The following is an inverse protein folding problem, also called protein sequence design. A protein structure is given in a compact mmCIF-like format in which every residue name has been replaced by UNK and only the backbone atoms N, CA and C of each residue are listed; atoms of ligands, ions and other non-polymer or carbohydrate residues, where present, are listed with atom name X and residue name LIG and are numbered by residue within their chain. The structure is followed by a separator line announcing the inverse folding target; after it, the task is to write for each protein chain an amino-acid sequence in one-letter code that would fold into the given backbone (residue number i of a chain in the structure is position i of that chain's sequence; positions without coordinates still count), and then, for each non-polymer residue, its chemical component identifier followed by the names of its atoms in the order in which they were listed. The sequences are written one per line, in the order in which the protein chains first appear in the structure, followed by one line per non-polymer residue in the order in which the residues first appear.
data_IF_306473331864
#
_entry.id   IF_306473331864
#
_cell.length_a   1.000
_cell.length_b   1.000
_cell.length_c   1.000
_cell.angle_alpha   90.00
_cell.angle_beta   90.00
_cell.angle_gamma   90.00
#
_symmetry.space_group_name_H-M   'P 1'
#
loop_
_entity.id
_entity.type
_entity.pdbx_description
1 polymer ?
#
# COMPACT_ATOMS: atom_id res chain seq x y z
N UNK A 1 -39.45 -1.96 -20.12
CA UNK A 1 -40.55 -1.00 -20.48
C UNK A 1 -41.18 -0.17 -19.67
N UNK A 2 -40.67 -0.71 -18.42
CA UNK A 2 -41.19 -0.07 -17.00
C UNK A 2 -40.52 1.31 -16.78
N UNK A 3 -38.75 1.24 -16.98
CA UNK A 3 -37.59 2.52 -16.98
C UNK A 3 -38.27 3.54 -17.71
N UNK A 4 -39.15 3.37 -19.14
CA UNK A 4 -39.29 4.66 -19.60
C UNK A 4 -40.49 5.91 -18.94
N UNK A 5 -41.25 5.04 -17.96
CA UNK A 5 -42.88 5.54 -17.71
C UNK A 5 -42.13 6.07 -16.34
N UNK A 6 -40.99 5.92 -15.96
CA UNK A 6 -40.27 6.33 -14.20
C UNK A 6 -39.69 7.33 -14.39
N UNK A 7 -38.89 7.47 -15.59
CA UNK A 7 -37.88 8.66 -16.41
C UNK A 7 -39.14 9.52 -16.76
N UNK A 8 -40.47 9.78 -17.18
CA UNK A 8 -41.06 10.55 -17.82
C UNK A 8 -42.20 11.10 -16.44
N UNK A 9 -42.24 10.49 -14.87
CA UNK A 9 -42.81 10.67 -14.10
C UNK A 9 -41.69 11.70 -12.95
N UNK A 10 -40.60 11.45 -13.34
CA UNK A 10 -39.57 12.47 -12.63
C UNK A 10 -39.07 13.58 -13.39
N UNK A 11 -39.60 13.76 -14.93
CA UNK A 11 -39.55 15.04 -15.24
C UNK A 11 -40.30 15.84 -15.22
N UNK A 12 -42.02 15.63 -14.61
CA UNK A 12 -43.04 15.92 -14.32
C UNK A 12 -43.14 16.30 -12.99
N UNK A 13 -42.39 16.03 -12.22
CA UNK A 13 -41.71 16.24 -10.69
C UNK A 13 -41.10 17.74 -10.67
N UNK A 14 -40.81 18.06 -11.46
CA UNK A 14 -39.49 19.32 -11.82
C UNK A 14 -38.51 19.09 -10.68
N UNK A 15 -38.08 17.87 -11.16
CA UNK A 15 -36.49 17.36 -10.73
C UNK A 15 -35.90 17.73 -12.05
N UNK A 16 -34.71 18.65 -11.98
CA UNK A 16 -33.66 18.86 -13.04
C UNK A 16 -33.11 17.70 -12.80
N UNK A 17 -33.27 16.38 -13.75
CA UNK A 17 -31.72 15.55 -13.57
C UNK A 17 -30.77 16.65 -14.11
N UNK A 18 -29.60 16.23 -13.16
CA UNK A 18 -28.38 16.71 -13.64
C UNK A 18 -27.89 16.02 -15.52
N UNK A 19 -27.80 16.54 -16.26
CA UNK A 19 -27.51 16.14 -17.43
C UNK A 19 -26.25 14.69 -17.23
N UNK A 20 -26.68 13.79 -17.35
CA UNK A 20 -25.87 12.16 -17.80
C UNK A 20 -24.55 12.80 -17.92
N UNK A 21 -24.17 12.78 -16.92
CA UNK A 21 -22.34 12.76 -16.66
C UNK A 21 -22.04 12.10 -17.18
N UNK A 22 -21.29 11.80 -18.53
CA UNK A 22 -20.73 10.53 -19.53
C UNK A 22 -19.65 9.94 -18.12
N UNK A 23 -20.59 8.77 -17.56
CA UNK A 23 -20.15 7.87 -16.32
C UNK A 23 -19.09 7.14 -16.93
N UNK A 24 -17.62 7.58 -17.30
CA UNK A 24 -16.86 6.97 -18.21
C UNK A 24 -16.93 5.36 -17.32
N UNK A 25 -17.79 4.51 -17.18
CA UNK A 25 -17.65 3.11 -17.20
C UNK A 25 -16.94 2.77 -16.25
N UNK A 26 -15.49 2.80 -17.59
CA UNK A 26 -14.31 2.46 -17.67
C UNK A 26 -12.99 2.62 -16.86
N UNK A 27 -13.74 4.21 -15.82
CA UNK A 27 -13.00 4.59 -14.76
C UNK A 27 -13.64 3.80 -13.64
N UNK A 28 -13.29 2.21 -13.12
CA UNK A 28 -12.77 1.50 -12.68
C UNK A 28 -12.63 2.38 -11.24
N UNK A 29 -13.37 2.15 -9.71
CA UNK A 29 -13.05 3.25 -8.93
C UNK A 29 -11.77 2.67 -8.18
N UNK A 30 -10.70 3.29 -8.85
CA UNK A 30 -9.43 2.75 -8.12
C UNK A 30 -9.77 3.57 -6.94
N UNK A 31 -9.65 3.47 -6.10
CA UNK A 31 -9.83 3.71 -4.61
C UNK A 31 -7.93 4.15 -4.80
N UNK A 32 -7.71 5.60 -5.37
CA UNK A 32 -6.54 5.98 -4.87
C UNK A 32 -5.46 5.86 -3.51
N UNK A 33 -4.75 5.19 -3.84
CA UNK A 33 -3.88 4.91 -2.48
C UNK A 33 -4.15 5.70 -1.32
N UNK A 34 -4.08 5.59 -0.46
CA UNK A 34 -3.78 6.86 0.69
C UNK A 34 -3.85 6.30 1.93
N UNK A 35 -2.67 7.13 2.63
CA UNK A 35 -2.07 6.72 3.95
C UNK A 35 -2.89 7.93 5.02
N UNK A 36 -4.08 7.36 6.05
CA UNK A 36 -4.34 8.56 6.07
C UNK A 36 -3.70 8.70 8.00
N UNK A 37 -3.06 10.13 8.12
CA UNK A 37 -2.02 10.80 9.49
C UNK A 37 -3.26 11.88 10.11
N UNK A 38 -3.09 12.02 11.31
CA UNK A 38 -3.48 12.88 12.07
C UNK A 38 -2.67 14.09 11.55
N UNK A 39 -3.63 15.55 11.94
CA UNK A 39 -2.85 16.85 11.13
C UNK A 39 -1.02 17.00 12.02
N UNK A 40 -1.10 16.54 13.36
CA UNK A 40 0.16 16.60 13.95
C UNK A 40 1.20 15.77 13.78
N UNK A 41 0.83 14.69 13.16
CA UNK A 41 1.42 13.44 12.71
C UNK A 41 1.97 13.67 11.41
N UNK A 42 1.35 15.01 10.65
CA UNK A 42 1.76 15.81 9.49
C UNK A 42 3.03 16.20 9.14
N UNK A 43 2.57 17.57 10.36
CA UNK A 43 3.44 18.47 11.15
C UNK A 43 4.62 17.91 11.18
N UNK A 44 4.68 16.44 12.14
CA UNK A 44 5.93 15.68 12.38
C UNK A 44 6.30 15.15 11.43
N UNK A 45 5.95 14.77 9.97
CA UNK A 45 7.10 14.15 9.31
C UNK A 45 7.36 15.81 8.51
N UNK A 46 6.94 16.60 8.14
CA UNK A 46 7.17 17.70 7.70
C UNK A 46 9.09 18.19 8.68
N UNK A 47 8.62 18.51 9.92
CA UNK A 47 10.18 18.54 10.55
C UNK A 47 11.00 17.89 10.74
N UNK A 48 10.89 15.97 10.68
CA UNK A 48 11.54 15.23 10.39
C UNK A 48 12.68 14.83 9.32
N UNK A 49 11.88 14.89 8.21
CA UNK A 49 12.24 15.22 6.80
C UNK A 49 12.51 16.44 6.20
N UNK A 50 12.60 17.28 7.12
CA UNK A 50 13.00 18.89 6.93
C UNK A 50 12.45 18.89 5.38
N UNK A 51 11.13 18.65 5.10
CA UNK A 51 9.82 18.73 3.57
C UNK A 51 8.72 19.67 4.01
N UNK A 52 8.63 19.89 2.88
CA UNK A 52 6.97 20.83 2.81
C UNK A 52 5.85 20.26 2.67
N UNK A 53 4.93 20.43 3.25
CA UNK A 53 3.82 20.06 3.63
C UNK A 53 3.39 19.70 2.55
N UNK A 54 3.63 20.00 1.20
CA UNK A 54 3.09 19.54 -0.22
C UNK A 54 4.03 18.29 -0.74
N UNK A 55 5.04 18.35 -0.23
CA UNK A 55 6.08 16.75 -0.16
C UNK A 55 5.11 15.77 1.05
N UNK A 56 4.71 15.95 1.72
CA UNK A 56 3.95 14.76 2.61
C UNK A 56 2.92 14.46 2.40
N UNK A 57 2.12 16.03 1.73
CA UNK A 57 0.83 15.13 0.59
C UNK A 57 1.24 14.24 -0.23
N UNK A 58 2.16 14.66 -1.35
CA UNK A 58 2.38 13.53 -2.29
C UNK A 58 2.69 12.59 -2.10
N UNK A 59 3.65 12.47 -0.97
CA UNK A 59 4.05 10.88 -0.30
C UNK A 59 3.01 10.13 0.03
N UNK A 60 1.90 10.80 1.07
CA UNK A 60 0.86 10.22 1.89
C UNK A 60 -0.42 9.43 0.83
N UNK A 61 -0.45 10.59 -0.55
CA UNK A 61 -1.16 9.66 -1.28
C UNK A 61 -0.97 9.35 -2.77
N UNK A 62 0.91 8.57 -2.20
CA UNK A 62 1.07 7.83 -3.62
C UNK A 62 1.41 8.97 -4.62
N UNK A 63 1.77 10.16 -4.57
CA UNK A 63 1.47 10.66 -6.12
C UNK A 63 3.40 11.28 -6.23
N UNK A 64 3.50 10.64 -5.41
CA UNK A 64 5.41 10.66 -5.56
C UNK A 64 5.85 9.32 -4.87
N UNK A 65 6.96 8.61 -5.83
CA UNK A 65 7.61 7.52 -5.37
C UNK A 65 9.17 7.94 -5.38
N UNK A 66 9.58 8.78 -4.60
CA UNK A 66 10.80 9.34 -4.39
C UNK A 66 11.44 8.67 -3.56
N UNK A 67 12.55 8.21 -2.86
CA UNK A 67 12.95 7.69 -1.38
C UNK A 67 12.80 8.26 -0.38
N UNK A 68 12.41 9.76 -0.34
CA UNK A 68 11.92 10.35 0.55
C UNK A 68 10.55 10.41 0.80
N UNK A 69 9.71 10.28 0.00
CA UNK A 69 8.30 9.75 -0.57
C UNK A 69 7.96 8.54 0.61
N UNK A 70 9.09 7.23 0.00
CA UNK A 70 8.99 6.17 0.84
C UNK A 70 8.98 6.09 2.36
N UNK A 71 10.63 7.18 2.44
CA UNK A 71 10.70 7.16 3.90
C UNK A 71 9.85 7.58 4.82
N UNK A 72 8.61 8.26 4.19
CA UNK A 72 7.72 9.39 4.92
C UNK A 72 6.91 7.85 5.19
N UNK A 73 6.55 7.56 4.06
CA UNK A 73 5.14 6.20 4.32
C UNK A 73 5.62 5.53 5.32
N UNK A 74 6.78 4.81 4.91
CA UNK A 74 6.70 4.17 6.29
C UNK A 74 7.09 4.57 7.68
N UNK A 75 8.01 5.74 8.04
CA UNK A 75 7.72 6.85 9.35
C UNK A 75 6.10 6.78 9.51
N UNK A 76 4.88 7.36 8.87
CA UNK A 76 3.78 7.18 8.89
C UNK A 76 2.80 5.84 9.44
N UNK A 77 3.50 4.70 8.89
CA UNK A 77 2.69 3.75 9.04
C UNK A 77 3.43 2.97 10.20
N UNK A 78 4.62 3.43 10.84
CA UNK A 78 5.33 2.62 11.78
C UNK A 78 5.07 3.35 13.35
N UNK A 79 5.38 5.01 12.87
CA UNK A 79 5.43 6.01 14.53
C UNK A 79 4.46 6.88 14.50
N UNK A 80 3.55 6.61 13.38
CA UNK A 80 2.47 7.81 13.23
C UNK A 80 0.96 7.21 13.21
N UNK A 81 1.23 5.58 13.71
CA UNK A 81 -0.09 5.10 13.70
C UNK A 81 -1.40 5.75 12.06
N UNK A 82 -0.44 5.17 11.20
CA UNK A 82 -0.97 5.94 9.87
C UNK A 82 -2.06 4.58 9.27
N UNK A 83 -2.83 4.72 8.98
CA UNK A 83 -4.04 4.04 8.22
C UNK A 83 -3.86 4.25 7.10
N UNK A 84 -4.30 2.53 6.26
CA UNK A 84 -4.31 2.94 4.74
C UNK A 84 -5.81 2.33 4.84
N UNK A 85 -5.82 3.66 3.31
CA UNK A 85 -7.54 3.21 2.87
C UNK A 85 -7.56 1.81 2.31
N UNK A 86 -6.46 0.99 2.11
CA UNK A 86 -6.94 -0.20 1.28
C UNK A 86 -6.71 -1.51 2.35
N UNK A 87 -7.62 -2.82 1.88
CA UNK A 87 -6.90 -3.92 2.26
C UNK A 87 -5.46 -4.15 2.18
N UNK A 88 -4.64 -4.78 3.15
CA UNK A 88 -3.59 -5.27 3.15
C UNK A 88 -3.61 -6.41 1.76
N UNK A 89 -2.30 -6.57 1.05
CA UNK A 89 -2.12 -7.47 0.04
C UNK A 89 -2.24 -8.97 0.90
N UNK A 90 -2.67 -10.14 0.30
CA UNK A 90 -2.67 -11.24 0.63
C UNK A 90 -1.15 -11.58 0.52
N UNK A 91 -0.54 -12.16 1.68
CA UNK A 91 0.47 -13.12 1.74
C UNK A 91 1.01 -14.35 1.63
N UNK A 92 1.48 -14.72 0.36
CA UNK A 92 1.41 -16.06 -0.20
C UNK A 92 2.62 -16.81 -0.13
N UNK A 93 2.65 -17.32 0.84
CA UNK A 93 3.47 -18.66 1.10
C UNK A 93 3.99 -19.49 0.05
N UNK A 94 5.22 -19.85 -0.66
CA UNK A 94 5.70 -20.95 -1.22
C UNK A 94 6.79 -21.29 -1.08
N UNK A 95 6.35 -22.98 -0.67
CA UNK A 95 7.84 -23.76 -0.41
C UNK A 95 8.18 -24.88 -1.46
N UNK A 96 9.48 -24.31 -1.84
CA UNK A 96 10.56 -25.39 -2.99
C UNK A 96 10.71 -26.14 -2.31
N UNK A 97 10.34 -27.40 -2.36
CA UNK A 97 11.09 -28.42 -1.74
C UNK A 97 12.94 -28.37 -2.60
N UNK A 98 13.44 -28.42 -3.81
CA UNK A 98 13.79 -29.24 -4.20
C UNK A 98 15.36 -27.93 -3.96
N UNK A 99 14.78 -26.65 -3.73
CA UNK A 99 15.73 -25.71 -3.95
C UNK A 99 15.70 -25.60 -2.42
N UNK A 100 14.80 -26.25 -1.25
CA UNK A 100 14.74 -25.85 0.01
C UNK A 100 14.71 -24.44 0.37
N UNK A 101 13.95 -23.68 -0.21
CA UNK A 101 13.48 -22.18 -0.39
C UNK A 101 12.60 -22.27 0.68
N UNK A 102 11.88 -21.50 1.18
CA UNK A 102 10.50 -20.66 1.33
C UNK A 102 10.59 -19.08 1.01
N UNK A 103 9.42 -19.06 0.29
CA UNK A 103 9.19 -17.46 -0.86
C UNK A 103 7.81 -16.99 0.19
N UNK A 104 7.72 -15.93 0.60
CA UNK A 104 6.86 -14.88 0.99
C UNK A 104 6.89 -14.08 0.11
N UNK A 105 5.57 -13.59 -0.42
CA UNK A 105 4.83 -12.91 -1.55
C UNK A 105 4.51 -11.73 -0.82
N UNK A 106 4.86 -10.22 -0.38
CA UNK A 106 4.10 -8.90 -0.14
C UNK A 106 3.66 -8.07 -1.45
N UNK A 107 2.24 -8.63 -1.84
CA UNK A 107 1.51 -7.93 -3.00
C UNK A 107 2.91 -8.20 -4.61
N UNK A 108 3.10 -7.31 -5.46
CA UNK A 108 3.55 -7.60 -6.14
C UNK A 108 5.10 -7.29 -6.43
N UNK A 109 5.63 -6.10 -5.61
CA UNK A 109 7.17 -5.71 -5.73
C UNK A 109 7.95 -6.70 -4.50
N UNK A 110 7.18 -6.92 -3.21
CA UNK A 110 8.36 -7.14 -2.11
C UNK A 110 7.86 -9.03 -2.07
N UNK A 111 9.36 -9.75 -1.68
CA UNK A 111 9.39 -10.62 -1.40
C UNK A 111 10.19 -11.18 -0.06
N UNK A 112 10.12 -12.37 0.60
CA UNK A 112 10.81 -12.27 1.54
C UNK A 112 11.61 -14.35 1.42
N UNK A 113 12.48 -13.99 1.23
CA UNK A 113 13.16 -15.31 1.19
C UNK A 113 13.93 -16.34 2.10
N UNK A 114 13.40 -17.05 2.52
CA UNK A 114 14.38 -17.60 3.46
C UNK A 114 15.14 -18.96 2.45
N UNK A 115 16.28 -19.56 2.61
CA UNK A 115 17.02 -20.44 2.51
C UNK A 115 17.21 -21.06 3.73
N UNK A 116 17.01 -22.27 3.25
CA UNK A 116 16.88 -23.50 4.55
C UNK A 116 18.59 -23.99 4.40
N UNK A 117 18.98 -24.12 3.67
CA UNK A 117 20.47 -24.44 3.27
C UNK A 117 21.77 -24.17 3.40
N UNK A 118 21.59 -22.10 3.91
CA UNK A 118 22.82 -21.75 4.76
C UNK A 118 21.69 -21.06 5.68
N UNK A 119 20.21 -21.17 6.38
CA UNK A 119 19.98 -20.36 7.08
C UNK A 119 19.86 -19.11 6.51
N UNK A 120 19.84 -18.28 5.32
CA UNK A 120 19.88 -17.14 5.48
C UNK A 120 18.32 -16.45 5.02
N UNK A 121 17.96 -15.16 5.18
CA UNK A 121 16.72 -14.46 4.71
C UNK A 121 16.86 -13.35 3.87
N UNK A 122 16.49 -13.24 2.76
CA UNK A 122 16.75 -12.54 2.21
C UNK A 122 15.44 -11.13 1.83
N UNK A 123 15.35 -10.39 1.69
CA UNK A 123 14.20 -9.24 1.10
C UNK A 123 14.67 -9.05 0.05
N UNK A 124 13.97 -9.18 -0.49
CA UNK A 124 13.68 -8.83 -2.31
C UNK A 124 12.50 -7.26 -2.44
N UNK A 125 13.39 -6.37 -3.13
CA UNK A 125 12.03 -5.02 -3.77
C UNK A 125 12.81 -5.05 -4.95
N UNK A 126 11.82 -5.09 -5.60
CA UNK A 126 11.80 -5.46 -7.32
C UNK A 126 12.74 -6.07 -7.72
N UNK A 127 12.45 -7.02 -7.32
CA UNK A 127 13.69 -8.14 -7.52
C UNK A 127 15.17 -8.57 -7.45
N UNK A 128 15.69 -6.84 -6.91
CA UNK A 128 16.68 -6.86 -6.27
C UNK A 128 16.93 -7.11 -4.88
N UNK A 129 18.14 -7.87 -4.35
CA UNK A 129 17.67 -7.98 -2.83
C UNK A 129 18.39 -6.86 -2.19
N UNK A 130 17.37 -6.48 -1.13
CA UNK A 130 17.60 -5.30 -0.58
C UNK A 130 18.75 -5.13 0.86
N UNK A 131 18.27 -6.44 1.57
CA UNK A 131 18.74 -6.32 3.02
C UNK A 131 19.17 -8.13 2.98
N UNK A 132 19.74 -8.89 3.66
CA UNK A 132 20.15 -10.04 3.78
C UNK A 132 20.33 -10.15 5.03
N UNK A 133 20.09 -11.04 5.88
CA UNK A 133 20.15 -11.88 7.47
C UNK A 133 20.49 -13.08 7.64
N UNK A 134 21.54 -13.62 8.75
CA UNK A 134 21.33 -14.88 8.89
C UNK A 134 20.98 -15.75 10.06
N UNK A 135 20.82 -16.56 10.03
CA UNK A 135 20.44 -17.49 11.25
C UNK A 135 19.69 -16.66 12.30
N UNK A 136 17.94 -15.70 11.51
CA UNK A 136 17.32 -15.20 12.51
C UNK A 136 16.50 -16.53 13.21
N UNK A 137 16.38 -15.98 15.26
CA UNK A 137 15.30 -17.07 15.87
C UNK A 137 13.98 -16.45 15.73
N UNK A 138 13.48 -17.49 15.43
CA UNK A 138 11.82 -17.62 15.24
C UNK A 138 11.15 -15.94 16.00
N UNK A 139 11.03 -15.33 16.82
CA UNK A 139 10.70 -14.13 17.16
C UNK A 139 11.52 -12.53 16.36
N UNK A 140 12.72 -13.16 15.95
CA UNK A 140 13.32 -11.72 14.84
C UNK A 140 13.09 -12.26 13.66
N UNK A 141 12.29 -13.28 13.34
CA UNK A 141 11.90 -13.88 11.57
C UNK A 141 10.48 -12.96 11.77
N UNK A 142 9.64 -13.26 12.71
CA UNK A 142 8.04 -12.80 12.56
C UNK A 142 8.22 -11.34 12.95
N UNK A 143 9.21 -10.66 13.89
CA UNK A 143 9.46 -8.90 13.69
C UNK A 143 10.09 -8.70 11.99
N UNK A 144 10.40 -9.32 11.66
CA UNK A 144 11.20 -9.26 10.01
C UNK A 144 9.98 -8.88 9.45
N UNK A 145 8.82 -9.87 9.45
CA UNK A 145 7.86 -10.34 8.31
C UNK A 145 7.12 -8.95 8.85
N UNK A 146 6.57 -8.40 9.87
CA UNK A 146 6.01 -7.28 10.19
C UNK A 146 6.66 -5.74 9.57
N UNK A 147 8.17 -5.97 9.61
CA UNK A 147 8.62 -4.89 9.00
C UNK A 147 8.38 -4.90 7.56
N UNK A 148 8.37 -6.12 7.27
CA UNK A 148 8.72 -5.88 5.54
C UNK A 148 6.79 -6.12 4.74
N UNK A 149 6.10 -6.41 5.77
CA UNK A 149 4.55 -6.04 5.49
C UNK A 149 4.29 -4.92 5.14
N UNK A 150 4.91 -3.71 6.53
CA UNK A 150 4.97 -2.21 6.47
C UNK A 150 5.41 -1.82 5.15
N UNK A 151 7.19 -2.08 4.70
CA UNK A 151 7.59 -1.87 3.54
C UNK A 151 6.96 -2.22 2.29
N UNK A 152 6.03 -3.35 1.87
CA UNK A 152 5.31 -3.35 1.09
C UNK A 152 4.08 -2.69 1.09
N UNK A 153 3.63 -2.17 2.25
CA UNK A 153 2.30 -0.93 2.14
C UNK A 153 2.62 0.32 1.80
N UNK A 154 4.22 0.53 1.92
CA UNK A 154 4.92 1.88 1.61
C UNK A 154 5.31 2.19 0.34
N UNK A 155 5.22 1.62 -0.43
CA UNK A 155 6.05 1.14 -1.59
C UNK A 155 4.55 0.94 -2.92
#
# INVERSE_FOLDING_TARGET
MVADTELKALEQLGFDSPPPTKININKKWIMEKQIYVSKKGKAHLCEVFNCTTVMVWKALNFKSDSELARKIRFTALTQLNGTPNWKQANVETTHEEVEKTMTQRYGERVKLVYDRNDGSTSILVDGKVTRKEQDLSIPAFMKLQSEVEIMAMSL
#
